data_IF_170908892515
#
_entry.id   IF_170908892515
#
_cell.length_a   1.000
_cell.length_b   1.000
_cell.length_c   1.000
_cell.angle_alpha   90.00
_cell.angle_beta   90.00
_cell.angle_gamma   90.00
#
_symmetry.space_group_name_H-M   'P 1'
#
loop_
_entity.id
_entity.type
_entity.pdbx_description
1 polymer ?
#
# COMPACT_ATOMS: atom_id res chain seq x y z
N UNK A 1 -13.63 -25.86 10.18
CA UNK A 1 -14.20 -25.56 9.14
C UNK A 1 -14.29 -24.28 10.19
N UNK A 2 -14.48 -24.21 11.27
CA UNK A 2 -14.82 -22.71 12.14
C UNK A 2 -13.54 -22.07 12.59
N UNK A 3 -12.20 -22.45 13.03
CA UNK A 3 -11.09 -21.93 12.62
C UNK A 3 -10.75 -21.44 11.38
N UNK A 4 -11.03 -21.94 10.32
CA UNK A 4 -10.93 -21.11 9.11
C UNK A 4 -11.71 -19.85 8.92
N UNK A 5 -12.45 -20.33 9.33
CA UNK A 5 -13.59 -18.66 9.18
C UNK A 5 -13.43 -17.65 10.30
N UNK A 6 -12.67 -18.02 11.15
CA UNK A 6 -12.52 -16.63 12.52
C UNK A 6 -10.72 -16.16 11.97
N UNK A 7 -10.20 -17.20 11.11
CA UNK A 7 -8.76 -16.82 10.74
C UNK A 7 -9.10 -15.97 9.41
N UNK A 8 -10.28 -16.25 9.02
CA UNK A 8 -10.00 -15.12 7.77
C UNK A 8 -10.95 -13.86 8.36
N UNK A 9 -11.55 -13.96 8.81
CA UNK A 9 -12.09 -12.48 9.36
C UNK A 9 -11.22 -11.92 10.18
N UNK A 10 -10.34 -12.70 10.53
CA UNK A 10 -9.19 -12.08 11.54
C UNK A 10 -8.23 -11.12 10.91
N UNK A 11 -7.95 -11.91 9.57
CA UNK A 11 -6.71 -11.33 8.41
C UNK A 11 -8.18 -10.42 7.82
N UNK A 12 -9.52 -10.60 6.86
CA UNK A 12 -10.11 -9.48 6.68
C UNK A 12 -9.93 -8.31 7.58
N UNK A 13 -10.20 -8.20 8.70
CA UNK A 13 -10.07 -7.46 9.63
C UNK A 13 -8.83 -6.46 9.83
N UNK A 14 -7.42 -7.21 9.78
CA UNK A 14 -6.64 -6.63 9.27
C UNK A 14 -6.18 -5.66 8.66
N UNK A 15 -6.23 -6.49 7.82
CA UNK A 15 -6.27 -5.58 6.11
C UNK A 15 -7.06 -4.28 6.12
N UNK A 16 -8.21 -4.51 6.38
CA UNK A 16 -9.77 -3.31 6.42
C UNK A 16 -8.70 -2.07 7.40
N UNK A 17 -8.15 -2.07 8.44
CA UNK A 17 -7.57 -1.47 9.47
C UNK A 17 -6.24 -0.60 8.68
N UNK A 18 -6.06 -1.65 7.86
CA UNK A 18 -4.18 -0.90 7.36
C UNK A 18 -4.71 0.10 6.19
N UNK A 19 -5.33 -0.37 5.35
CA UNK A 19 -5.99 -0.21 3.69
C UNK A 19 -6.82 1.42 4.49
N UNK A 20 -7.48 1.72 5.26
CA UNK A 20 -8.04 2.99 5.60
C UNK A 20 -6.86 3.59 6.39
N UNK A 21 -6.26 3.49 7.14
CA UNK A 21 -5.27 4.47 7.70
C UNK A 21 -3.98 4.26 6.56
N UNK A 22 -3.83 3.79 5.83
CA UNK A 22 -3.07 4.10 4.55
C UNK A 22 -3.89 5.45 3.55
N UNK A 23 -4.97 5.12 3.56
CA UNK A 23 -5.52 5.77 2.66
C UNK A 23 -5.62 7.47 3.48
N UNK A 24 -5.84 7.22 4.72
CA UNK A 24 -5.49 8.41 5.91
C UNK A 24 -4.22 9.04 6.11
N UNK A 25 -3.33 8.29 5.71
CA UNK A 25 -1.81 8.86 5.63
C UNK A 25 -1.69 9.48 4.41
N UNK A 26 -2.25 9.06 3.23
CA UNK A 26 -2.18 9.56 2.10
C UNK A 26 -2.67 10.69 2.07
N UNK A 27 -4.21 11.10 2.20
CA UNK A 27 -4.33 12.09 3.01
C UNK A 27 -3.98 13.20 3.72
N UNK A 28 -3.70 12.69 4.73
CA UNK A 28 -2.80 13.54 5.70
C UNK A 28 -1.68 14.56 4.70
N UNK A 29 -0.96 13.60 3.80
CA UNK A 29 0.04 13.63 3.24
C UNK A 29 0.38 14.62 2.59
N UNK A 30 -0.86 15.03 1.59
CA UNK A 30 -1.76 15.76 0.51
C UNK A 30 -0.97 15.17 -0.89
N UNK A 31 -0.98 13.33 -0.59
CA UNK A 31 -0.99 12.72 -1.72
C UNK A 31 -2.49 12.08 -2.46
N UNK A 32 -3.61 11.99 -1.70
CA UNK A 32 -4.70 12.18 -2.16
C UNK A 32 -5.62 13.01 -1.55
N UNK A 33 -7.08 13.50 -1.81
CA UNK A 33 -7.70 14.49 -1.85
C UNK A 33 -8.03 14.34 -0.46
N UNK A 34 -8.30 15.58 0.09
CA UNK A 34 -7.99 15.75 1.86
C UNK A 34 -9.30 15.05 2.39
N UNK A 35 -10.19 14.87 1.49
CA UNK A 35 -11.49 14.25 1.78
C UNK A 35 -11.01 12.50 2.33
N UNK A 36 -10.12 12.17 2.59
CA UNK A 36 -9.59 11.01 3.10
C UNK A 36 -9.17 11.38 4.15
N UNK A 37 -8.44 12.68 4.83
CA UNK A 37 -7.84 13.16 6.14
C UNK A 37 -8.94 13.40 7.06
N UNK A 38 -10.25 13.09 6.23
CA UNK A 38 -11.06 13.62 7.59
C UNK A 38 -11.30 12.92 8.65
N UNK A 39 -12.01 13.24 9.62
CA UNK A 39 -11.33 12.65 11.02
C UNK A 39 -13.05 12.19 11.84
N UNK A 40 -13.72 11.51 12.24
CA UNK A 40 -14.81 11.64 12.88
C UNK A 40 -14.79 12.30 14.15
N UNK A 41 -15.72 13.65 14.41
CA UNK A 41 -15.29 13.79 15.63
C UNK A 41 -15.70 13.18 17.11
N UNK A 42 -16.33 12.34 16.69
CA UNK A 42 -17.10 11.54 17.76
C UNK A 42 -15.73 10.29 18.02
N UNK A 43 -15.86 9.56 16.89
CA UNK A 43 -15.23 8.33 17.22
C UNK A 43 -13.42 8.62 16.77
N UNK A 44 -13.05 9.79 16.38
CA UNK A 44 -11.47 9.90 15.94
C UNK A 44 -10.91 8.74 15.44
N UNK A 45 -12.10 8.52 14.46
CA UNK A 45 -11.21 7.20 13.55
C UNK A 45 -11.82 8.04 11.78
N UNK A 46 -10.87 7.88 10.59
CA UNK A 46 -11.09 8.29 9.56
C UNK A 46 -12.03 7.97 8.97
N UNK A 47 -13.31 8.24 8.94
CA UNK A 47 -14.82 7.50 8.44
C UNK A 47 -14.54 7.47 6.99
N UNK A 48 -13.83 8.69 6.39
CA UNK A 48 -14.63 8.29 4.94
C UNK A 48 -13.32 7.21 4.51
N UNK A 49 -12.04 7.36 4.30
CA UNK A 49 -11.44 6.31 4.24
C UNK A 49 -11.78 5.03 4.82
N UNK A 50 -12.41 4.84 6.02
CA UNK A 50 -13.29 3.60 6.18
C UNK A 50 -14.36 3.02 5.55
N UNK A 51 -15.13 4.18 4.72
CA UNK A 51 -16.17 3.59 4.04
C UNK A 51 -16.15 3.97 2.66
N UNK A 52 -14.93 3.91 2.26
CA UNK A 52 -14.30 3.77 0.65
C UNK A 52 -14.20 2.41 0.78
N UNK A 53 -12.89 2.11 1.74
CA UNK A 53 -12.28 0.21 1.76
C UNK A 53 -13.49 -0.18 2.29
N UNK A 54 -14.53 0.11 2.86
CA UNK A 54 -15.71 -1.00 2.50
C UNK A 54 -16.81 -0.89 1.39
N UNK A 55 -16.77 0.01 0.73
CA UNK A 55 -17.84 0.28 -0.39
C UNK A 55 -16.89 -0.67 -1.47
N UNK A 56 -15.46 -0.68 -1.69
CA UNK A 56 -14.94 -1.23 -2.32
C UNK A 56 -15.38 -3.01 -1.99
N UNK A 57 -14.42 -3.22 -0.68
CA UNK A 57 -14.63 -4.64 0.12
C UNK A 57 -16.13 -5.04 -0.38
N UNK A 58 -17.12 -4.99 -0.16
CA UNK A 58 -18.32 -5.14 -0.67
C UNK A 58 -18.40 -5.37 -2.05
N UNK A 59 -18.08 -4.90 -3.13
CA UNK A 59 -18.34 -5.23 -4.34
C UNK A 59 -17.12 -6.16 -4.97
N UNK A 60 -16.53 -7.10 -3.81
CA UNK A 60 -15.90 -8.45 -3.96
C UNK A 60 -16.77 -9.39 -4.79
N UNK A 61 -17.59 -9.78 -3.77
CA UNK A 61 -18.88 -11.19 -4.33
C UNK A 61 -18.67 -11.06 -5.31
N UNK A 62 -19.53 -9.28 -5.94
CA UNK A 62 -20.18 -9.39 -7.15
C UNK A 62 -19.63 -9.70 -8.27
N UNK A 63 -18.28 -9.88 -8.40
CA UNK A 63 -17.23 -9.62 -9.71
C UNK A 63 -17.12 -11.38 -10.04
N UNK A 64 -17.84 -12.20 -9.01
CA UNK A 64 -17.47 -13.77 -9.43
C UNK A 64 -16.45 -14.70 -9.10
N UNK A 65 -16.28 -15.46 -9.19
CA UNK A 65 -15.21 -16.59 -8.77
C UNK A 65 -13.69 -16.89 -9.62
N UNK A 66 -14.18 -16.08 -11.12
CA UNK A 66 -13.30 -16.37 -12.07
C UNK A 66 -12.42 -14.65 -11.92
N UNK A 67 -13.07 -13.91 -11.42
CA UNK A 67 -11.72 -13.06 -10.75
C UNK A 67 -10.96 -12.98 -9.99
N UNK A 68 -11.46 -13.81 -8.81
CA UNK A 68 -10.86 -14.51 -7.77
C UNK A 68 -9.14 -14.26 -7.93
N UNK A 69 -8.63 -15.13 -8.50
CA UNK A 69 -7.38 -15.65 -8.62
C UNK A 69 -6.59 -14.10 -9.29
N UNK A 70 -7.33 -14.09 -10.41
CA UNK A 70 -6.47 -12.33 -10.88
C UNK A 70 -6.14 -11.01 -10.10
N UNK A 71 -7.24 -11.03 -8.96
CA UNK A 71 -6.97 -9.84 -8.10
C UNK A 71 -5.96 -10.43 -7.56
N UNK A 72 -6.08 -11.41 -6.46
CA UNK A 72 -5.07 -12.16 -5.34
C UNK A 72 -3.74 -11.94 -6.26
N UNK A 73 -3.55 -12.49 -7.53
CA UNK A 73 -2.13 -12.73 -7.79
C UNK A 73 -1.99 -11.40 -8.22
N UNK A 74 -2.88 -10.01 -8.56
CA UNK A 74 -2.34 -8.50 -8.90
C UNK A 74 -1.87 -7.69 -7.52
N UNK A 75 -2.40 -8.24 -6.66
CA UNK A 75 -2.21 -7.79 -5.00
C UNK A 75 -0.71 -8.95 -4.64
N UNK A 76 -0.64 -9.89 -5.05
CA UNK A 76 0.69 -10.85 -4.56
C UNK A 76 2.00 -9.74 -5.71
N UNK A 77 1.90 -9.40 -6.48
CA UNK A 77 2.94 -8.42 -7.51
C UNK A 77 2.77 -7.03 -6.83
N UNK A 78 2.09 -6.35 -6.49
CA UNK A 78 2.42 -5.10 -6.00
C UNK A 78 2.62 -5.13 -4.64
N UNK A 79 2.11 -5.92 -3.58
CA UNK A 79 2.77 -6.28 -2.56
C UNK A 79 4.28 -6.77 -2.38
N UNK A 80 4.67 -7.67 -3.48
CA UNK A 80 6.46 -8.18 -3.53
C UNK A 80 7.21 -6.49 -3.89
N UNK A 81 6.56 -5.79 -5.25
CA UNK A 81 6.91 -4.62 -5.17
C UNK A 81 7.17 -3.08 -4.07
N UNK A 82 6.00 -3.37 -3.27
CA UNK A 82 5.96 -2.48 -2.12
C UNK A 82 7.38 -3.18 -1.44
N UNK A 83 7.50 -4.09 -1.44
CA UNK A 83 8.08 -5.05 -0.49
C UNK A 83 9.92 -4.60 -0.36
N UNK A 84 10.17 -5.02 -2.04
CA UNK A 84 11.40 -4.24 -3.25
C UNK A 84 11.53 -2.86 -2.43
N UNK A 85 10.32 -1.79 -2.95
CA UNK A 85 11.02 -0.31 -2.69
C UNK A 85 11.01 -0.03 -1.30
N UNK A 86 10.29 -0.88 -0.04
CA UNK A 86 10.66 -0.35 1.02
C UNK A 86 12.09 -0.49 1.79
N UNK A 87 12.75 -1.74 0.82
CA UNK A 87 14.00 -2.40 1.49
C UNK A 87 14.86 -1.36 0.73
N UNK A 88 14.74 -1.07 -0.26
CA UNK A 88 15.30 -0.30 -1.20
C UNK A 88 15.52 1.22 -0.43
N UNK A 89 14.72 2.01 -0.16
CA UNK A 89 14.31 2.73 0.42
C UNK A 89 15.36 3.19 1.64
N UNK A 90 15.40 1.97 2.81
CA UNK A 90 15.48 1.43 3.91
C UNK A 90 17.51 1.27 3.41
N UNK A 91 18.11 0.78 2.49
CA UNK A 91 19.33 0.78 1.89
C UNK A 91 19.66 2.54 1.90
N UNK A 92 19.16 2.76 0.58
CA UNK A 92 18.97 4.07 0.12
C UNK A 92 19.43 5.11 1.38
N UNK A 93 19.05 5.36 2.39
CA UNK A 93 18.30 5.95 4.13
C UNK A 93 19.96 5.59 4.25
N UNK A 94 20.04 4.59 4.59
CA UNK A 94 21.36 4.20 5.26
C UNK A 94 22.73 4.89 4.42
N UNK A 95 22.82 4.75 3.22
CA UNK A 95 23.67 5.52 2.61
C UNK A 95 24.02 7.24 2.82
N UNK A 96 22.49 7.82 2.31
CA UNK A 96 22.49 8.93 2.16
C UNK A 96 22.43 10.01 3.79
N UNK A 97 21.74 9.33 4.94
CA UNK A 97 21.68 9.57 5.64
C UNK A 97 22.15 8.92 7.58
N UNK A 98 23.49 8.63 7.24
CA UNK A 98 24.38 7.71 8.05
C UNK A 98 24.24 8.02 9.94
N UNK A 99 24.03 9.27 9.74
CA UNK A 99 24.00 10.08 11.03
C UNK A 99 22.96 10.26 12.11
N UNK A 100 21.85 9.92 10.77
CA UNK A 100 20.04 10.15 11.30
C UNK A 100 20.38 9.15 12.74
N UNK A 101 19.97 9.60 13.84
CA UNK A 101 19.55 8.54 14.54
C UNK A 101 18.32 7.58 14.91
N UNK A 102 18.73 6.30 15.28
CA UNK A 102 17.80 5.03 14.79
C UNK A 102 17.90 4.47 16.25
N UNK A 103 16.59 4.10 16.68
CA UNK A 103 16.45 3.49 17.85
C UNK A 103 16.97 2.29 17.45
N UNK A 104 16.70 1.11 16.23
CA UNK A 104 16.66 -0.13 15.97
C UNK A 104 17.01 0.14 14.58
N UNK A 105 18.64 -0.60 14.89
CA UNK A 105 19.16 -0.87 13.42
C UNK A 105 19.25 -1.87 12.57
N UNK A 106 18.26 -2.39 12.14
CA UNK A 106 18.09 -4.02 11.32
C UNK A 106 20.11 -4.30 10.92
N UNK A 107 20.09 -5.31 10.57
CA UNK A 107 21.25 -6.12 10.29
C UNK A 107 21.99 -5.73 8.83
N UNK A 108 22.94 -5.54 8.46
CA UNK A 108 23.06 -4.51 6.94
C UNK A 108 22.68 -6.32 5.87
N UNK A 109 23.19 -7.42 6.67
CA UNK A 109 22.93 -8.75 5.91
C UNK A 109 21.50 -8.73 5.59
N UNK A 110 21.03 -8.61 6.32
CA UNK A 110 19.11 -8.91 6.73
C UNK A 110 18.80 -7.60 6.16
N UNK A 111 19.06 -6.95 5.67
CA UNK A 111 18.45 -5.59 4.50
C UNK A 111 18.66 -6.40 2.85
N UNK A 112 20.42 -6.55 2.37
CA UNK A 112 20.39 -6.91 1.11
C UNK A 112 19.45 -8.07 1.23
N UNK A 113 19.28 -9.00 1.94
CA UNK A 113 18.81 -10.34 1.60
C UNK A 113 17.30 -9.84 1.60
N UNK A 114 16.28 -8.98 2.32
CA UNK A 114 15.31 -8.25 1.82
C UNK A 114 15.36 -8.05 0.39
N UNK A 115 16.12 -7.51 -0.19
CA UNK A 115 16.43 -6.86 -1.28
C UNK A 115 16.40 -8.13 -2.22
N UNK A 116 16.96 -8.72 -2.28
CA UNK A 116 17.25 -10.09 -3.19
C UNK A 116 16.07 -10.78 -3.26
N UNK A 117 15.38 -11.05 -2.05
CA UNK A 117 14.38 -12.09 -2.42
C UNK A 117 13.42 -11.17 -2.81
N UNK A 118 13.05 -10.20 -2.16
CA UNK A 118 11.98 -9.40 -2.81
C UNK A 118 12.05 -8.72 -4.31
N UNK A 119 13.42 -8.62 -4.93
CA UNK A 119 13.57 -8.38 -6.09
C UNK A 119 13.48 -9.80 -7.05
N UNK A 120 14.02 -10.93 -6.79
CA UNK A 120 13.06 -12.25 -6.87
C UNK A 120 11.84 -12.54 -7.11
N UNK A 121 11.42 -12.48 -6.67
CA UNK A 121 9.79 -12.45 -6.28
C UNK A 121 9.28 -11.65 -7.12
N UNK A 122 9.71 -10.17 -7.23
CA UNK A 122 9.09 -9.32 -8.60
C UNK A 122 8.77 -9.98 -10.15
N UNK A 123 10.59 -10.43 -9.68
CA UNK A 123 11.12 -11.42 -11.17
C UNK A 123 10.44 -12.44 -11.68
N UNK A 124 10.19 -13.36 -10.79
CA UNK A 124 9.31 -14.32 -10.82
C UNK A 124 8.21 -14.27 -11.35
N UNK A 125 7.21 -13.49 -11.22
CA UNK A 125 5.59 -13.03 -11.36
C UNK A 125 5.68 -12.08 -12.25
N UNK A 126 7.03 -11.44 -13.41
CA UNK A 126 7.20 -10.78 -14.51
C UNK A 126 8.10 -11.26 -15.77
N UNK A 127 8.56 -12.17 -15.31
CA UNK A 127 9.44 -12.70 -16.33
C UNK A 127 8.57 -14.05 -17.39
N UNK A 128 8.42 -13.78 -18.37
CA UNK A 128 7.06 -15.05 -19.13
C UNK A 128 8.36 -16.33 -18.83
N UNK A 129 7.13 -17.23 -18.80
CA UNK A 129 7.64 -19.18 -18.83
C UNK A 129 8.00 -19.43 -17.28
N UNK A 130 7.77 -18.62 -16.36
CA UNK A 130 8.06 -19.07 -14.45
C UNK A 130 6.84 -19.44 -14.53
N UNK A 131 6.70 -19.79 -13.14
CA UNK A 131 6.13 -20.59 -12.27
C UNK A 131 4.91 -19.54 -11.51
N UNK A 132 5.16 -18.32 -11.41
CA UNK A 132 4.76 -17.48 -10.96
C UNK A 132 4.07 -16.44 -11.86
N UNK A 133 4.19 -16.77 -13.40
CA UNK A 133 3.91 -15.67 -14.41
C UNK A 133 2.72 -15.52 -14.38
N UNK A 134 2.56 -13.81 -14.74
CA UNK A 134 0.86 -13.05 -14.56
C UNK A 134 0.21 -13.17 -15.73
N UNK A 135 -0.91 -13.39 -15.29
CA UNK A 135 -1.74 -13.06 -17.21
C UNK A 135 -1.93 -11.78 -17.20
N UNK A 136 -2.12 -11.44 -18.80
CA UNK A 136 -2.33 -10.02 -19.11
C UNK A 136 -3.34 -9.32 -18.59
N UNK A 137 -4.81 -10.31 -17.76
CA UNK A 137 -5.76 -9.83 -17.57
C UNK A 137 -5.02 -8.77 -16.07
N UNK A 138 -4.06 -9.90 -14.88
CA UNK A 138 -3.73 -9.36 -13.70
C UNK A 138 -2.73 -7.85 -14.12
N UNK A 139 -2.21 -7.42 -15.29
CA UNK A 139 -1.82 -6.68 -15.30
C UNK A 139 -2.35 -5.69 -15.39
N UNK A 140 -3.43 -5.83 -16.70
CA UNK A 140 -4.88 -5.36 -17.06
C UNK A 140 -5.10 -4.69 -15.53
N UNK A 141 -5.45 -5.02 -14.35
CA UNK A 141 -6.05 -4.84 -12.97
C UNK A 141 -4.87 -4.01 -12.45
N UNK A 142 -3.58 -3.99 -12.24
CA UNK A 142 -2.71 -3.28 -11.63
C UNK A 142 -2.52 -2.03 -12.53
N UNK A 143 -2.52 -2.13 -13.66
CA UNK A 143 -2.53 -0.79 -14.80
C UNK A 143 -3.59 0.14 -14.33
N UNK A 144 -4.82 -0.85 -13.98
CA UNK A 144 -6.13 0.48 -13.52
C UNK A 144 -5.84 0.68 -11.80
N UNK A 145 -5.41 0.10 -11.32
CA UNK A 145 -5.26 0.52 -9.92
C UNK A 145 -3.93 2.31 -10.20
N UNK A 146 -2.99 1.68 -10.99
CA UNK A 146 -1.93 2.65 -10.76
C UNK A 146 -2.38 3.78 -11.87
N UNK A 147 -3.43 3.85 -12.50
CA UNK A 147 -4.31 5.12 -12.83
C UNK A 147 -5.12 5.12 -12.49
N UNK A 148 -5.89 4.72 -11.39
CA UNK A 148 -6.59 5.56 -9.92
C UNK A 148 -5.88 6.27 -9.29
N UNK A 149 -4.97 5.85 -8.89
CA UNK A 149 -3.69 6.07 -7.93
C UNK A 149 -3.10 7.37 -8.34
N UNK A 150 -2.69 7.49 -10.02
CA UNK A 150 -2.09 9.13 -10.77
C UNK A 150 -3.20 9.63 -10.81
N UNK A 151 -4.64 9.30 -10.90
CA UNK A 151 -5.63 10.41 -11.15
C UNK A 151 -6.15 10.90 -10.14
N UNK A 152 -6.10 10.23 -8.58
CA UNK A 152 -5.79 11.12 -7.05
C UNK A 152 -5.12 11.47 -6.78
N UNK A 153 -3.76 11.60 -7.04
CA UNK A 153 -2.28 12.41 -7.29
C UNK A 153 -2.40 13.65 -8.32
N UNK A 154 -3.36 13.57 -9.61
CA UNK A 154 -3.66 14.69 -10.46
C UNK A 154 -4.71 15.27 -9.75
N UNK A 155 -5.52 14.80 -9.29
CA UNK A 155 -6.77 15.63 -8.73
C UNK A 155 -6.77 16.34 -7.44
N UNK A 156 -5.33 15.84 -6.50
CA UNK A 156 -4.72 16.99 -5.87
C UNK A 156 -4.60 18.42 -5.67
N UNK A 157 -3.74 17.95 -7.19
CA UNK A 157 -3.24 19.66 -7.62
C UNK A 157 -4.00 20.44 -8.05
N UNK A 158 -5.40 20.02 -8.11
CA UNK A 158 -6.66 21.03 -7.98
C UNK A 158 -7.18 22.00 -6.97
N UNK A 159 -6.51 21.24 -5.26
CA UNK A 159 -7.19 21.06 -4.33
C UNK A 159 -6.24 22.50 -3.87
N UNK A 160 -5.13 22.56 -4.32
CA UNK A 160 -4.21 23.54 -3.56
C UNK A 160 -2.65 23.06 -2.75
N UNK A 161 -1.56 23.70 -2.98
CA UNK A 161 -0.24 23.07 -2.92
C UNK A 161 -0.07 23.01 -1.29
N UNK A 162 0.25 22.04 -0.83
CA UNK A 162 0.69 22.03 0.82
C UNK A 162 2.26 22.32 0.53
N UNK A 163 2.63 23.26 1.25
CA UNK A 163 3.98 23.43 1.03
C UNK A 163 5.04 22.20 1.55
N UNK A 164 5.98 21.92 0.90
CA UNK A 164 7.06 21.01 1.67
C UNK A 164 7.67 20.77 2.85
N UNK A 165 7.48 21.63 3.83
CA UNK A 165 7.75 21.93 5.48
C UNK A 165 6.30 21.48 5.72
N UNK A 166 5.22 22.07 5.72
CA UNK A 166 3.96 21.53 6.19
C UNK A 166 3.70 19.88 5.63
N UNK A 167 3.96 19.44 4.71
CA UNK A 167 4.22 18.07 4.41
C UNK A 167 4.67 17.48 5.25
N UNK A 168 6.24 17.94 5.68
CA UNK A 168 6.83 17.04 6.48
C UNK A 168 6.55 16.77 7.46
N UNK A 169 6.30 18.09 8.06
CA UNK A 169 5.24 18.47 9.69
C UNK A 169 4.23 17.35 9.67
N UNK A 170 3.29 17.57 8.67
CA UNK A 170 2.27 16.47 8.47
C UNK A 170 2.38 15.13 8.78
N UNK A 171 3.40 14.81 8.07
CA UNK A 171 4.24 12.84 8.09
C UNK A 171 4.76 12.62 8.87
N UNK A 172 5.77 13.51 9.42
CA UNK A 172 6.63 13.39 10.39
C UNK A 172 6.28 13.96 12.27
N UNK A 173 5.19 14.50 12.17
CA UNK A 173 4.80 15.15 13.54
C UNK A 173 6.12 16.49 14.22
N UNK A 174 6.26 17.04 15.05
CA UNK A 174 7.12 17.76 15.60
C UNK A 174 8.19 16.88 15.99
N UNK A 175 9.29 16.46 15.52
CA UNK A 175 11.08 15.87 15.91
C UNK A 175 12.27 17.17 15.22
#
# INVERSE_FOLDING_TARGET
MVAALLGLISTLNGFYIASSRLLFSLGRGGLLPHWFARVHDKHQTPSNAVLFVGAISLLGPFIGKSALIPIVNSGALTFAVTLLMTCLAAVWLRFRHPSMPRPFRANTFSLYAGVIVSAMLVLLMTIPESPGFLKPLEFLIIGGWMAFGLAGYIARRTIGDISRLERDYLILGDY
#
